data_IF_671894304458
#
_entry.id   IF_671894304458
#
_cell.length_a   1.000
_cell.length_b   1.000
_cell.length_c   1.000
_cell.angle_alpha   90.00
_cell.angle_beta   90.00
_cell.angle_gamma   90.00
#
_symmetry.space_group_name_H-M   'P 1'
#
loop_
_entity.id
_entity.type
_entity.pdbx_description
1 polymer ?
#
# COMPACT_ATOMS: atom_id res chain seq x y z
N UNK A 1 14.80 4.83 -9.15
CA UNK A 1 13.63 5.29 -8.35
C UNK A 1 12.87 3.61 -8.81
N UNK A 2 12.20 3.19 -7.95
CA UNK A 2 11.40 2.18 -8.11
C UNK A 2 9.99 2.61 -8.30
N UNK A 3 9.81 2.11 -9.05
CA UNK A 3 8.12 2.41 -9.85
C UNK A 3 7.25 1.42 -9.23
N UNK A 4 6.32 1.77 -8.50
CA UNK A 4 5.49 1.05 -7.82
C UNK A 4 3.74 1.06 -8.68
N UNK A 5 2.91 0.22 -8.86
CA UNK A 5 1.51 0.66 -9.49
C UNK A 5 0.79 0.40 -8.36
N UNK A 6 -0.46 1.23 -9.00
CA UNK A 6 -1.89 1.20 -8.04
C UNK A 6 -2.38 -0.48 -8.02
N UNK A 7 -2.84 -0.84 -7.08
CA UNK A 7 -3.05 -2.69 -6.82
C UNK A 7 -2.30 -3.36 -6.61
N UNK A 8 -0.69 -2.90 -6.73
CA UNK A 8 0.91 -3.59 -6.55
C UNK A 8 0.72 -4.25 -5.07
N UNK A 9 0.60 -5.46 -5.25
CA UNK A 9 1.10 -5.99 -4.01
C UNK A 9 2.53 -5.93 -3.63
N UNK A 10 2.78 -5.20 -2.38
CA UNK A 10 4.16 -4.92 -1.47
C UNK A 10 4.17 -5.73 -0.30
N UNK A 11 5.48 -6.20 0.06
CA UNK A 11 6.11 -6.51 1.08
C UNK A 11 6.44 -5.34 1.54
N UNK A 12 5.97 -5.05 2.79
CA UNK A 12 6.41 -3.92 3.83
C UNK A 12 7.59 -4.94 4.81
N UNK A 13 8.93 -4.35 5.55
CA UNK A 13 9.37 -5.19 5.81
C UNK A 13 9.05 -4.58 7.54
N UNK A 14 8.92 -5.89 8.45
CA UNK A 14 8.45 -5.92 9.83
C UNK A 14 6.78 -5.39 9.91
N UNK A 15 6.33 -5.17 8.68
CA UNK A 15 4.93 -5.22 8.90
C UNK A 15 3.48 -5.96 8.40
N UNK A 16 4.15 -6.95 7.21
CA UNK A 16 3.78 -7.28 6.11
C UNK A 16 3.44 -7.18 4.98
N UNK A 17 2.16 -7.97 4.68
CA UNK A 17 1.54 -7.64 3.17
C UNK A 17 0.61 -6.83 2.84
N UNK A 18 1.04 -5.72 2.06
CA UNK A 18 -0.46 -4.73 1.63
C UNK A 18 -0.81 -4.25 0.33
N UNK A 19 -1.26 -3.68 -0.11
CA UNK A 19 -1.53 -3.15 -1.34
C UNK A 19 -1.17 -1.77 -1.75
N UNK A 20 -0.78 -1.48 -3.01
CA UNK A 20 -0.43 -0.11 -3.31
C UNK A 20 -1.62 0.42 -3.62
N UNK A 21 -2.01 1.78 -2.96
CA UNK A 21 -3.06 2.53 -3.03
C UNK A 21 -3.54 4.24 -2.94
N UNK A 22 -4.51 4.72 -3.36
CA UNK A 22 -4.71 6.02 -3.45
C UNK A 22 -4.30 6.46 -1.95
N UNK A 23 -3.61 7.77 -1.73
CA UNK A 23 -3.61 8.33 -0.44
C UNK A 23 -5.06 8.84 -0.21
N UNK A 24 -5.71 8.86 0.83
CA UNK A 24 -6.92 9.78 0.72
C UNK A 24 -6.78 11.92 0.55
N UNK A 25 -7.38 11.89 0.33
CA UNK A 25 -7.13 14.08 -0.01
C UNK A 25 -7.19 14.19 1.27
N UNK A 26 -6.04 15.37 1.14
CA UNK A 26 -5.61 16.26 1.91
C UNK A 26 -4.77 15.74 2.99
N UNK A 27 -3.99 13.92 2.72
CA UNK A 27 -3.07 13.38 3.43
C UNK A 27 -1.51 14.26 2.35
N UNK A 28 -0.85 15.14 2.70
CA UNK A 28 0.50 15.25 2.86
C UNK A 28 1.33 14.47 3.09
N UNK A 29 1.81 13.89 2.07
CA UNK A 29 2.84 12.66 1.99
C UNK A 29 4.13 13.19 1.83
N UNK A 30 5.07 13.01 2.68
CA UNK A 30 6.56 13.14 2.41
C UNK A 30 6.77 12.88 1.02
N UNK A 31 7.93 13.38 0.22
CA UNK A 31 8.24 13.00 -0.76
C UNK A 31 9.31 11.52 -1.02
N UNK A 32 8.85 10.47 -1.62
CA UNK A 32 9.32 9.36 -2.05
C UNK A 32 8.53 8.40 -0.93
N UNK A 33 7.37 8.66 -0.98
CA UNK A 33 6.11 8.21 -0.10
C UNK A 33 5.21 7.49 -0.82
N UNK A 34 4.34 6.59 -0.32
CA UNK A 34 3.38 5.61 -1.30
C UNK A 34 2.01 5.31 -0.32
N UNK A 35 1.14 5.75 -0.61
CA UNK A 35 -0.18 4.59 -0.20
C UNK A 35 -0.20 3.45 -0.08
N UNK A 36 -0.52 2.46 1.05
CA UNK A 36 -0.57 1.50 1.15
C UNK A 36 -1.73 0.70 2.13
N UNK A 37 -2.56 -0.16 1.97
CA UNK A 37 -3.81 -0.36 2.45
C UNK A 37 -3.31 -1.92 2.96
N UNK A 38 -3.43 -2.00 4.40
CA UNK A 38 -3.00 -3.19 4.73
C UNK A 38 -4.24 -4.20 5.01
N UNK A 39 -5.33 -4.39 4.57
CA UNK A 39 -6.59 -4.62 4.41
C UNK A 39 -7.94 -4.24 5.77
N UNK A 40 -7.46 -3.38 6.38
CA UNK A 40 -8.24 -3.02 7.51
C UNK A 40 -9.50 -1.87 6.89
N UNK A 41 -10.05 -1.32 7.19
CA UNK A 41 -11.40 -0.82 6.85
C UNK A 41 -11.76 -0.08 8.09
N UNK A 42 -12.09 1.63 8.12
CA UNK A 42 -13.28 2.13 8.49
C UNK A 42 -14.91 1.15 9.25
N UNK A 43 -15.36 1.93 10.34
CA UNK A 43 -16.38 1.41 10.37
C UNK A 43 -17.06 1.17 9.22
N UNK A 44 -17.37 2.19 8.70
CA UNK A 44 -18.48 2.58 7.51
C UNK A 44 -17.71 2.33 6.38
N UNK A 45 -16.76 0.92 6.27
CA UNK A 45 -16.02 0.23 4.87
C UNK A 45 -15.16 0.49 4.26
N UNK A 46 -14.89 1.70 4.51
CA UNK A 46 -13.93 2.65 3.76
C UNK A 46 -12.10 1.96 4.41
N UNK A 47 -11.34 2.28 3.20
CA UNK A 47 -10.17 1.32 3.34
C UNK A 47 -9.44 2.36 3.94
N UNK A 48 -8.54 1.85 5.22
CA UNK A 48 -7.59 2.75 5.53
C UNK A 48 -6.29 2.50 5.26
N UNK A 49 -5.91 3.73 4.49
CA UNK A 49 -4.26 3.95 3.71
C UNK A 49 -3.76 4.69 4.50
N UNK A 50 -2.10 4.05 4.85
CA UNK A 50 -1.36 4.70 5.46
C UNK A 50 0.30 4.79 4.45
N UNK A 51 0.68 5.99 4.48
CA UNK A 51 1.48 6.64 3.90
C UNK A 51 2.99 5.77 4.24
N UNK A 52 3.75 5.17 3.27
CA UNK A 52 4.82 4.15 3.58
C UNK A 52 6.02 5.08 3.10
N UNK A 53 7.56 4.60 3.28
CA UNK A 53 8.41 5.31 2.29
C UNK A 53 8.63 3.86 1.66
N UNK A 54 8.73 4.73 0.39
CA UNK A 54 9.57 3.39 -0.98
C UNK A 54 10.16 2.71 -0.74
N UNK A 55 11.45 3.12 0.19
CA UNK A 55 12.70 2.30 0.54
C UNK A 55 12.43 1.05 1.19
N UNK A 56 11.56 1.17 1.79
CA UNK A 56 11.03 -0.36 2.63
C UNK A 56 10.15 -0.97 2.34
N UNK A 57 9.42 -0.54 0.68
CA UNK A 57 8.84 -1.81 0.01
C UNK A 57 9.48 -2.61 -1.17
N UNK A 58 8.88 -3.75 -1.10
CA UNK A 58 9.61 -5.12 -1.83
C UNK A 58 8.33 -5.36 -2.75
N UNK A 59 8.16 -5.75 -4.27
CA UNK A 59 7.27 -5.92 -5.12
C UNK A 59 6.70 -7.46 -4.32
N UNK A 60 5.55 -7.87 -3.99
CA UNK A 60 5.53 -8.93 -3.93
C UNK A 60 5.17 -9.48 -5.25
N UNK A 61 4.81 -11.00 -5.40
CA UNK A 61 4.57 -11.73 -6.45
C UNK A 61 2.45 -11.27 -6.86
N UNK A 62 2.19 -11.50 -7.83
CA UNK A 62 1.10 -10.90 -7.79
C UNK A 62 0.39 -12.33 -7.62
N UNK A 63 -0.95 -11.68 -6.65
CA UNK A 63 -1.65 -12.86 -6.18
C UNK A 63 -2.40 -13.58 -7.34
N UNK A 64 -2.23 -14.98 -7.14
CA UNK A 64 -3.25 -15.90 -7.72
C UNK A 64 -4.46 -15.70 -7.52
N UNK A 65 -5.61 -15.42 -8.29
CA UNK A 65 -6.74 -15.74 -7.66
C UNK A 65 -6.90 -16.80 -8.17
N UNK A 66 -7.52 -17.92 -6.53
CA UNK A 66 -7.93 -19.34 -6.65
C UNK A 66 -9.35 -19.47 -6.62
N UNK A 67 -10.16 -20.14 -7.36
CA UNK A 67 -11.46 -20.16 -7.43
C UNK A 67 -12.16 -21.85 -6.48
#
# INVERSE_FOLDING_TARGET
MKSLLLGQFVYLDGSGDGVVGMLPDGVNAADDHVGVWFGTTTDEGSPIVSSVPVEYLTSAPEPRIQH
#
